data_IF_978578833262
#
_entry.id   IF_978578833262
#
_cell.length_a   1.000
_cell.length_b   1.000
_cell.length_c   1.000
_cell.angle_alpha   90.00
_cell.angle_beta   90.00
_cell.angle_gamma   90.00
#
_symmetry.space_group_name_H-M   'P 1'
#
loop_
_entity.id
_entity.type
_entity.pdbx_description
1 polymer ?
#
# COMPACT_ATOMS: atom_id res chain seq x y z
N UNK A 1 -8.52 7.62 -10.71
CA UNK A 1 -7.06 8.54 -10.95
C UNK A 1 -6.06 7.20 -10.48
N UNK A 2 -5.26 7.02 -11.46
CA UNK A 2 -3.94 6.35 -11.07
C UNK A 2 -2.95 6.29 -9.83
N UNK A 3 -3.29 5.19 -9.43
CA UNK A 3 -2.61 4.95 -7.88
C UNK A 3 -0.94 5.64 -8.30
N UNK A 4 0.15 5.16 -9.28
CA UNK A 4 1.32 6.06 -9.55
C UNK A 4 0.87 6.71 -10.78
N UNK A 5 1.62 7.66 -11.19
CA UNK A 5 1.51 8.20 -12.64
C UNK A 5 2.90 8.78 -12.86
N UNK A 6 2.90 8.84 -13.91
CA UNK A 6 4.62 9.30 -14.54
C UNK A 6 4.61 10.71 -15.10
N UNK A 7 5.78 11.42 -14.88
CA UNK A 7 5.55 13.04 -15.21
C UNK A 7 6.73 12.98 -15.79
N UNK A 8 6.79 13.74 -17.23
CA UNK A 8 8.24 13.71 -17.41
C UNK A 8 8.58 15.54 -17.11
N UNK A 9 9.69 15.50 -16.77
CA UNK A 9 10.26 17.01 -16.59
C UNK A 9 11.84 16.91 -16.88
N UNK A 10 12.07 17.60 -18.47
CA UNK A 10 13.42 18.01 -18.91
C UNK A 10 13.96 16.94 -19.40
N UNK A 11 13.55 15.95 -19.99
CA UNK A 11 14.26 14.47 -20.10
C UNK A 11 14.09 13.19 -19.22
N UNK A 12 14.27 13.94 -17.92
CA UNK A 12 13.73 12.71 -16.75
C UNK A 12 12.31 12.31 -16.61
N UNK A 13 11.92 11.55 -15.91
CA UNK A 13 10.58 10.82 -15.96
C UNK A 13 10.60 10.24 -14.58
N UNK A 14 9.63 10.98 -13.82
CA UNK A 14 9.30 10.77 -12.52
C UNK A 14 8.23 10.09 -12.26
N UNK A 15 8.53 8.81 -11.33
CA UNK A 15 7.21 8.33 -11.22
C UNK A 15 6.64 9.40 -9.81
N UNK A 16 5.07 9.09 -9.97
CA UNK A 16 4.47 10.00 -8.56
C UNK A 16 3.68 9.18 -8.00
N UNK A 17 3.05 8.87 -6.96
CA UNK A 17 2.34 8.45 -6.34
C UNK A 17 1.07 9.12 -5.48
N UNK A 18 0.31 8.75 -4.55
CA UNK A 18 -0.78 9.57 -4.33
C UNK A 18 -0.47 8.80 -3.06
N UNK A 19 -0.44 9.43 -1.75
CA UNK A 19 0.14 9.52 -0.43
C UNK A 19 -1.49 9.88 0.46
N UNK A 20 -1.68 9.11 1.54
CA UNK A 20 -2.81 9.27 2.16
C UNK A 20 -2.05 10.18 3.81
N UNK A 21 -1.90 11.37 4.03
CA UNK A 21 -1.60 11.75 5.18
C UNK A 21 -2.52 11.16 6.35
N UNK A 22 -2.05 10.58 7.46
CA UNK A 22 -2.33 9.98 8.18
C UNK A 22 -2.26 11.20 9.32
N UNK A 23 -3.34 11.34 9.95
CA UNK A 23 -3.87 12.52 10.55
C UNK A 23 -3.92 11.88 12.21
N UNK A 24 -4.47 10.33 11.75
CA UNK A 24 -4.79 9.64 13.53
C UNK A 24 -4.83 8.54 13.05
N UNK A 25 -3.84 7.71 13.39
CA UNK A 25 -3.26 6.65 13.23
C UNK A 25 -3.93 5.53 13.71
N UNK A 26 -5.10 5.69 15.34
CA UNK A 26 -5.81 4.83 15.73
C UNK A 26 -6.91 4.87 14.70
N UNK A 27 -7.37 5.71 14.00
CA UNK A 27 -8.33 5.67 13.02
C UNK A 27 -7.96 5.12 11.87
N UNK A 28 -6.83 5.46 11.45
CA UNK A 28 -6.07 4.71 9.99
C UNK A 28 -6.13 3.56 9.79
N UNK A 29 -5.32 2.91 10.78
CA UNK A 29 -5.19 2.15 11.15
C UNK A 29 -6.22 0.80 11.75
N UNK A 30 -7.26 1.12 11.85
CA UNK A 30 -8.14 0.40 12.84
C UNK A 30 -8.64 -0.59 12.28
N UNK A 31 -8.90 -1.84 13.04
CA UNK A 31 -9.38 -3.19 11.80
C UNK A 31 -10.55 -2.74 11.00
N UNK A 32 -11.38 -2.16 11.18
CA UNK A 32 -12.42 -1.61 10.05
C UNK A 32 -12.03 -1.58 8.91
N UNK A 33 -10.50 -0.95 9.02
CA UNK A 33 -10.01 0.16 7.95
C UNK A 33 -9.32 -0.87 7.29
N UNK A 34 -8.21 -1.85 8.00
CA UNK A 34 -7.53 -3.05 7.68
C UNK A 34 -8.27 -3.78 6.84
N UNK A 35 -9.36 -4.65 7.53
CA UNK A 35 -10.24 -5.41 6.87
C UNK A 35 -10.95 -5.12 5.32
N UNK A 36 -11.11 -3.79 5.53
CA UNK A 36 -11.67 -2.99 4.72
C UNK A 36 -10.46 -2.75 3.37
N UNK A 37 -9.44 -2.97 3.52
CA UNK A 37 -8.57 -2.75 2.39
C UNK A 37 -8.03 -4.20 1.76
N UNK A 38 -8.46 -4.55 3.12
CA UNK A 38 -7.97 -6.65 2.14
C UNK A 38 -9.31 -7.01 1.44
N UNK A 39 -10.07 -6.96 1.78
CA UNK A 39 -11.78 -6.63 1.23
C UNK A 39 -11.91 -6.22 -0.02
N UNK A 40 -11.15 -4.95 -0.54
CA UNK A 40 -11.55 -4.45 -1.82
C UNK A 40 -9.78 -4.53 -2.21
N UNK A 41 -9.81 -5.34 -1.92
CA UNK A 41 -7.71 -5.49 -2.89
C UNK A 41 -7.06 -4.16 -2.92
N UNK A 42 -7.28 -3.66 -2.12
CA UNK A 42 -6.83 -1.92 -2.35
C UNK A 42 -5.43 -1.55 -2.10
N UNK A 43 -4.90 -0.46 -2.01
CA UNK A 43 -3.34 -0.03 -1.93
C UNK A 43 -3.72 0.92 -0.95
N UNK A 44 -3.02 1.32 -0.39
CA UNK A 44 -2.81 2.72 0.69
C UNK A 44 -1.05 2.99 0.61
N UNK A 45 -0.58 4.18 0.58
CA UNK A 45 0.45 4.65 0.88
C UNK A 45 0.35 5.59 1.92
N UNK A 46 0.73 5.17 2.95
CA UNK A 46 0.35 6.08 4.52
C UNK A 46 1.67 6.71 4.28
N UNK A 47 1.75 8.52 4.25
CA UNK A 47 2.41 9.24 4.65
C UNK A 47 2.30 9.95 6.04
N UNK A 48 2.99 9.65 7.07
CA UNK A 48 2.97 9.55 8.70
C UNK A 48 4.25 10.73 9.20
N UNK A 49 3.76 11.49 10.15
CA UNK A 49 4.75 11.86 11.09
C UNK A 49 4.67 11.29 12.26
N UNK A 50 5.48 10.69 12.79
CA UNK A 50 5.28 9.66 13.85
C UNK A 50 5.59 10.72 14.85
N UNK A 51 6.16 11.50 15.35
CA UNK A 51 6.80 12.43 16.34
C UNK A 51 6.70 13.91 16.51
N UNK A 52 6.21 14.06 15.34
CA UNK A 52 5.73 15.57 14.82
C UNK A 52 4.85 16.29 16.04
N UNK A 53 5.29 17.57 17.08
CA UNK A 53 5.22 17.65 17.51
C UNK A 53 3.73 19.15 17.32
N UNK A 54 3.55 19.56 15.92
CA UNK A 54 2.44 20.48 15.84
C UNK A 54 1.38 19.89 16.32
N UNK A 55 0.59 20.65 16.75
CA UNK A 55 -1.21 20.64 17.21
C UNK A 55 -2.13 20.05 16.28
N UNK A 56 -1.83 20.61 15.13
CA UNK A 56 -2.27 20.59 13.82
C UNK A 56 -2.18 19.32 12.97
N UNK A 57 -1.23 18.66 13.45
CA UNK A 57 -1.08 16.54 13.08
C UNK A 57 -1.50 16.05 14.00
N UNK A 58 -2.35 15.34 14.43
CA UNK A 58 -2.81 14.46 15.09
C UNK A 58 -2.72 13.03 14.81
N UNK A 59 -1.36 12.93 13.79
CA UNK A 59 -1.40 11.83 13.68
C UNK A 59 -0.25 10.99 14.01
N UNK A 60 -0.06 11.57 15.42
CA UNK A 60 0.82 10.80 16.54
C UNK A 60 0.59 9.42 17.09
N UNK A 61 1.97 8.74 16.93
CA UNK A 61 2.19 7.37 17.19
C UNK A 61 1.97 7.45 18.72
N UNK A 62 2.70 8.25 19.05
CA UNK A 62 2.74 8.14 20.96
C UNK A 62 1.87 8.84 21.60
N UNK A 63 1.67 8.57 22.72
CA UNK A 63 1.12 9.40 24.00
C UNK A 63 2.24 9.38 25.08
N UNK A 64 2.52 10.61 25.24
CA UNK A 64 3.89 10.71 26.01
C UNK A 64 5.29 9.66 25.32
N UNK A 65 5.84 8.72 25.91
CA UNK A 65 6.96 8.24 25.90
C UNK A 65 6.52 7.15 25.21
N UNK A 66 5.15 6.37 25.19
CA UNK A 66 4.97 5.28 24.49
C UNK A 66 4.01 5.42 23.50
N UNK A 67 3.85 4.21 22.40
CA UNK A 67 3.36 3.61 22.00
C UNK A 67 1.41 3.58 22.45
N UNK A 68 0.46 3.70 21.92
CA UNK A 68 -0.77 4.17 22.52
C UNK A 68 -1.56 2.50 22.59
N UNK A 69 -2.28 1.76 23.18
CA UNK A 69 -2.64 0.44 23.59
C UNK A 69 -2.87 0.54 22.53
N UNK A 70 -4.09 0.81 22.06
CA UNK A 70 -4.70 0.89 20.91
C UNK A 70 -4.12 0.89 19.15
N UNK A 71 -2.91 1.47 19.43
CA UNK A 71 -2.44 1.25 18.17
C UNK A 71 -1.10 0.49 18.24
N UNK A 72 -1.09 -0.36 19.07
CA UNK A 72 -0.17 -2.06 19.57
C UNK A 72 -1.17 -2.45 19.43
N UNK A 73 -2.37 -2.82 19.49
CA UNK A 73 -3.53 -3.69 19.09
C UNK A 73 -3.39 -3.26 17.30
N UNK A 74 -3.88 -2.58 16.87
CA UNK A 74 -4.04 -2.23 15.58
C UNK A 74 -2.59 -2.86 14.88
N UNK A 75 -1.56 -2.28 15.29
CA UNK A 75 -0.27 -2.73 14.54
C UNK A 75 -0.08 -4.52 14.72
N UNK A 76 -0.37 -5.11 15.78
CA UNK A 76 -0.66 -6.36 16.08
C UNK A 76 -1.38 -7.07 15.11
N UNK A 77 -2.54 -6.43 14.68
CA UNK A 77 -3.76 -6.81 13.77
C UNK A 77 -2.76 -6.64 12.92
N UNK A 78 -2.38 -5.80 12.12
CA UNK A 78 -1.92 -5.68 10.91
C UNK A 78 -0.55 -6.43 10.28
N UNK A 79 0.42 -6.50 11.71
CA UNK A 79 1.49 -7.67 11.66
C UNK A 79 0.99 -9.53 11.26
N UNK A 80 -0.29 -9.51 11.69
CA UNK A 80 -0.86 -10.80 11.48
C UNK A 80 -1.37 -10.89 10.22
N UNK A 81 -2.18 -9.76 9.67
CA UNK A 81 -2.60 -9.97 8.33
C UNK A 81 -1.11 -10.22 7.04
N UNK A 82 -0.19 -9.53 7.62
CA UNK A 82 0.70 -9.66 6.84
C UNK A 82 1.74 -11.42 6.66
N UNK A 83 1.38 -11.54 7.82
CA UNK A 83 1.71 -13.15 8.22
C UNK A 83 1.23 -14.10 7.34
N UNK A 84 -0.45 -13.89 7.12
CA UNK A 84 -1.19 -14.76 6.47
C UNK A 84 -1.35 -14.09 4.66
N UNK A 85 -0.38 -13.16 4.36
CA UNK A 85 -0.22 -12.87 2.97
C UNK A 85 -1.47 -12.38 2.27
N UNK A 86 -2.31 -11.85 3.61
CA UNK A 86 -3.42 -11.40 3.46
C UNK A 86 -3.33 -9.81 2.67
N UNK A 87 -2.12 -9.45 3.04
CA UNK A 87 -1.13 -7.78 2.89
C UNK A 87 -0.23 -7.44 2.46
N UNK A 88 0.09 -7.29 1.32
CA UNK A 88 1.89 -7.06 0.79
C UNK A 88 2.20 -5.98 1.27
N UNK A 89 3.43 -5.55 2.08
CA UNK A 89 4.22 -4.11 2.47
C UNK A 89 5.39 -4.15 2.03
N UNK A 90 5.31 -3.90 0.61
CA UNK A 90 6.55 -4.05 -0.18
C UNK A 90 7.21 -2.34 0.34
N UNK A 91 8.82 -2.18 -0.36
CA UNK A 91 9.37 -0.76 -0.72
C UNK A 91 8.79 -0.04 -1.53
N UNK A 92 8.72 1.30 -1.90
CA UNK A 92 8.26 2.03 -2.95
C UNK A 92 8.68 1.44 -4.09
N UNK A 93 10.38 1.07 -4.29
CA UNK A 93 10.86 0.66 -5.60
C UNK A 93 10.05 -0.59 -6.16
N UNK A 94 9.95 -1.94 -5.18
CA UNK A 94 9.33 -2.79 -5.22
C UNK A 94 7.85 -2.51 -5.12
N UNK A 95 7.23 -1.70 -5.10
CA UNK A 95 5.79 -0.87 -5.59
C UNK A 95 5.65 -0.40 -6.96
N UNK A 96 6.69 0.29 -7.34
CA UNK A 96 7.15 0.59 -8.54
C UNK A 96 7.18 -0.11 -9.55
N UNK A 97 8.33 -1.36 -9.47
CA UNK A 97 8.69 -2.28 -10.26
C UNK A 97 7.68 -3.25 -10.36
N UNK A 98 6.56 -3.78 -9.32
CA UNK A 98 5.42 -4.25 -9.63
C UNK A 98 4.70 -3.67 -10.30
N UNK A 99 4.08 -2.13 -10.40
CA UNK A 99 3.33 -2.03 -11.05
C UNK A 99 3.67 -1.81 -12.59
N UNK A 100 4.78 -1.21 -12.90
CA UNK A 100 5.47 -1.26 -13.75
C UNK A 100 5.72 -2.72 -14.84
N UNK A 101 5.88 -4.10 -14.25
CA UNK A 101 5.95 -4.84 -14.63
C UNK A 101 4.28 -5.46 -15.23
N UNK A 102 3.32 -5.09 -14.26
CA UNK A 102 1.87 -5.80 -14.40
C UNK A 102 1.09 -4.76 -15.19
N UNK A 103 1.98 -3.58 -15.96
CA UNK A 103 1.14 -2.82 -16.57
C UNK A 103 1.45 -2.81 -17.86
N UNK A 104 2.46 -3.86 -18.22
CA UNK A 104 3.02 -4.32 -19.46
C UNK A 104 2.53 -6.03 -19.90
N UNK A 105 1.50 -6.22 -18.61
CA UNK A 105 1.07 -7.66 -19.10
C UNK A 105 -0.25 -7.47 -20.18
N UNK A 106 -0.28 -8.25 -20.99
CA UNK A 106 -0.97 -9.11 -22.12
C UNK A 106 -2.01 -9.67 -21.60
N UNK A 107 -3.49 -9.76 -21.63
CA UNK A 107 -4.47 -10.50 -21.13
C UNK A 107 -5.41 -10.82 -21.75
N UNK A 108 -6.17 -12.04 -21.88
CA UNK A 108 -7.53 -12.19 -22.84
C UNK A 108 -8.32 -13.00 -21.89
N UNK A 109 -9.30 -12.32 -22.27
CA UNK A 109 -10.67 -13.28 -21.23
C UNK A 109 -10.73 -14.46 -22.20
N UNK A 110 -11.04 -15.36 -21.86
CA UNK A 110 -11.59 -16.67 -22.40
C UNK A 110 -12.40 -17.75 -21.74
N UNK A 111 -13.77 -17.89 -22.04
CA UNK A 111 -15.10 -18.53 -21.69
C UNK A 111 -14.66 -18.26 -19.63
N UNK A 112 -14.46 -16.87 -19.69
CA UNK A 112 -14.61 -16.40 -18.38
C UNK A 112 -13.36 -16.74 -17.45
N UNK A 113 -12.58 -16.80 -18.09
CA UNK A 113 -10.58 -17.36 -16.96
C UNK A 113 -9.75 -16.24 -18.19
N UNK A 114 -8.93 -15.58 -16.86
CA UNK A 114 -7.82 -14.49 -17.64
C UNK A 114 -6.99 -15.32 -17.93
N UNK A 115 -6.19 -15.52 -18.98
CA UNK A 115 -5.89 -15.58 -19.41
C UNK A 115 -4.49 -14.82 -19.69
N UNK A 116 -3.12 -14.61 -18.94
CA UNK A 116 -2.19 -13.78 -18.95
C UNK A 116 -1.24 -13.93 -20.37
N UNK A 117 -0.98 -13.72 -21.41
CA UNK A 117 -0.23 -14.00 -22.63
C UNK A 117 1.68 -13.50 -21.96
N UNK A 118 2.14 -14.89 -21.00
CA UNK A 118 3.59 -14.36 -20.75
C UNK A 118 4.70 -14.47 -21.67
N UNK A 119 5.01 -13.44 -22.46
CA UNK A 119 6.11 -13.29 -22.97
C UNK A 119 7.05 -12.76 -22.28
N UNK A 120 6.91 -12.40 -20.66
CA UNK A 120 7.60 -11.52 -20.22
C UNK A 120 8.14 -12.46 -18.57
N UNK A 121 9.11 -12.29 -17.99
CA UNK A 121 9.62 -13.34 -16.96
C UNK A 121 8.25 -13.02 -16.06
N UNK A 122 8.18 -14.34 -15.04
CA UNK A 122 6.97 -14.34 -14.16
C UNK A 122 7.46 -13.33 -13.04
N UNK A 123 6.45 -12.71 -13.11
CA UNK A 123 6.13 -11.58 -12.28
C UNK A 123 5.93 -12.30 -10.43
N UNK A 124 7.05 -12.36 -9.66
CA UNK A 124 7.28 -12.71 -8.48
C UNK A 124 6.02 -12.91 -7.79
N UNK A 125 5.43 -11.45 -7.70
CA UNK A 125 4.21 -11.30 -6.67
C UNK A 125 2.68 -11.57 -7.24
N UNK A 126 2.30 -12.54 -8.52
CA UNK A 126 1.24 -12.61 -8.60
C UNK A 126 0.64 -14.48 -7.77
N UNK A 127 1.31 -14.71 -7.05
CA UNK A 127 1.03 -15.77 -6.15
C UNK A 127 0.53 -15.85 -5.14
N UNK A 128 -0.46 -14.67 -5.12
CA UNK A 128 -0.98 -13.84 -3.81
C UNK A 128 -2.28 -13.59 -4.26
N UNK A 129 -3.03 -13.35 -5.35
CA UNK A 129 -4.53 -13.31 -5.44
C UNK A 129 -5.34 -14.64 -5.15
#
# INVERSE_FOLDING_TARGET
TPFIFQHKLNDITFNFFQTVEVTNFEKTFSKKNIELLIKQSGAIIAHCYFSSPLTTQKGKLFQGEAISKINEENFSLLKEELQKNKIWNPTISELIDFTTETSKLEYDTIEGEIKVNTNTTPIRYIKYA
#
